data_IF_352327536593
#
_entry.id   IF_352327536593
#
_cell.length_a   1.000
_cell.length_b   1.000
_cell.length_c   1.000
_cell.angle_alpha   90.00
_cell.angle_beta   90.00
_cell.angle_gamma   90.00
#
_symmetry.space_group_name_H-M   'P 1'
#
loop_
_entity.id
_entity.type
_entity.pdbx_description
1 polymer ?
#
# COMPACT_ATOMS: atom_id res chain seq x y z
N UNK A 1 13.43 15.31 1.79
CA UNK A 1 12.76 15.15 3.16
C UNK A 1 12.85 13.14 2.37
N UNK A 2 13.17 12.09 3.16
CA UNK A 2 13.15 10.98 3.08
C UNK A 2 11.96 10.44 3.45
N UNK A 3 11.02 9.52 2.10
CA UNK A 3 9.84 8.97 3.01
C UNK A 3 10.44 7.12 2.65
N UNK A 4 10.12 6.45 3.28
CA UNK A 4 9.85 4.73 3.53
C UNK A 4 8.79 4.59 3.36
N UNK A 5 8.27 3.55 1.88
CA UNK A 5 7.45 3.18 1.94
C UNK A 5 7.42 1.45 1.84
N UNK A 6 6.84 0.89 2.96
CA UNK A 6 6.72 -0.31 2.64
C UNK A 6 5.57 -1.00 2.53
N UNK A 7 5.88 -2.25 1.77
CA UNK A 7 4.20 -3.01 1.32
C UNK A 7 4.54 -3.66 1.79
N UNK A 8 3.29 -4.72 2.28
CA UNK A 8 3.11 -5.86 2.50
C UNK A 8 1.61 -6.76 1.93
N UNK A 9 2.46 -7.38 2.05
CA UNK A 9 0.87 -9.00 1.35
C UNK A 9 0.80 -9.93 2.12
N UNK A 10 -0.53 -10.24 2.69
CA UNK A 10 -0.63 -11.09 3.61
C UNK A 10 -1.77 -12.17 2.57
N UNK A 11 -1.31 -13.32 2.03
CA UNK A 11 -2.33 -14.26 1.17
C UNK A 11 -1.98 -15.27 1.69
N UNK A 12 -3.72 -15.50 2.58
CA UNK A 12 -4.02 -16.70 2.55
C UNK A 12 -4.96 -17.35 1.63
N UNK A 13 -4.34 -18.48 1.64
CA UNK A 13 -5.51 -19.63 1.01
C UNK A 13 -5.47 -20.95 1.57
N UNK A 14 -6.41 -21.66 1.48
CA UNK A 14 -6.16 -23.39 1.89
C UNK A 14 -5.00 -24.51 1.44
N UNK A 15 -4.41 -23.44 1.10
CA UNK A 15 -3.08 -23.84 -0.19
C UNK A 15 -1.45 -23.85 1.15
N UNK A 16 -0.87 -24.72 0.73
CA UNK A 16 0.32 -24.68 1.75
C UNK A 16 1.47 -22.96 0.86
N UNK A 17 1.17 -23.17 -0.43
CA UNK A 17 1.76 -21.90 -1.18
C UNK A 17 1.63 -20.31 -0.96
N UNK A 18 0.35 -20.47 0.51
CA UNK A 18 0.11 -18.78 1.10
C UNK A 18 1.39 -18.50 1.90
N UNK A 19 1.32 -17.26 1.85
CA UNK A 19 2.54 -16.75 2.47
C UNK A 19 2.16 -14.86 2.81
N UNK A 20 3.26 -14.55 2.98
CA UNK A 20 3.89 -13.17 3.38
C UNK A 20 4.30 -12.40 2.69
N UNK A 21 4.50 -11.33 1.91
CA UNK A 21 6.04 -11.02 1.66
C UNK A 21 5.65 -9.45 2.03
N UNK A 22 6.92 -8.77 1.60
CA UNK A 22 7.21 -7.65 2.53
C UNK A 22 8.24 -6.90 1.65
N UNK A 23 8.24 -5.72 1.17
CA UNK A 23 9.18 -4.75 0.41
C UNK A 23 9.41 -3.06 0.79
N UNK A 24 10.38 -3.18 1.11
CA UNK A 24 10.44 -1.58 1.06
C UNK A 24 11.51 -0.80 0.35
N UNK A 25 11.18 0.59 -0.04
CA UNK A 25 12.11 1.55 -0.72
C UNK A 25 11.96 2.27 0.18
N UNK A 26 12.89 3.25 -0.10
CA UNK A 26 13.29 5.13 0.31
C UNK A 26 13.18 5.76 -0.99
N UNK A 27 12.40 7.00 -0.73
CA UNK A 27 12.26 7.51 -1.91
C UNK A 27 12.63 9.56 -1.31
N UNK A 28 13.11 10.12 -2.01
CA UNK A 28 12.74 11.43 -2.03
C UNK A 28 11.80 11.91 -2.23
N UNK A 29 11.03 12.50 -0.68
CA UNK A 29 9.92 12.49 -1.01
C UNK A 29 9.25 14.20 -2.25
N UNK A 30 8.51 14.37 -3.18
CA UNK A 30 7.88 15.06 -3.68
C UNK A 30 6.34 15.18 -4.03
N UNK A 31 6.09 16.44 -3.79
CA UNK A 31 4.43 16.50 -4.62
C UNK A 31 4.24 15.99 -6.02
N UNK A 32 3.31 14.87 -5.64
CA UNK A 32 2.84 13.54 -7.11
C UNK A 32 2.35 12.58 -7.13
N UNK A 33 2.25 12.29 -7.97
CA UNK A 33 1.87 10.30 -7.97
C UNK A 33 3.07 9.58 -8.32
N UNK A 34 3.31 8.61 -7.34
CA UNK A 34 3.66 7.62 -7.65
C UNK A 34 2.96 6.14 -7.64
N UNK A 35 3.76 5.52 -9.20
CA UNK A 35 3.07 4.06 -9.38
C UNK A 35 3.66 3.49 -8.37
N UNK A 36 3.27 2.16 -7.99
CA UNK A 36 3.76 0.85 -7.14
C UNK A 36 4.86 -0.12 -7.83
N UNK A 37 3.79 0.00 -9.36
CA UNK A 37 4.93 -0.95 -9.79
C UNK A 37 6.07 -0.59 -10.04
N UNK A 38 6.40 0.99 -10.56
CA UNK A 38 7.67 1.60 -10.58
C UNK A 38 8.42 1.58 -10.02
N UNK A 39 7.74 1.74 -8.40
CA UNK A 39 8.75 1.42 -6.83
C UNK A 39 8.72 -0.01 -6.94
N UNK A 40 8.19 -0.99 -6.99
CA UNK A 40 8.26 -2.28 -6.56
C UNK A 40 8.27 -3.13 -7.47
N UNK A 41 7.72 -3.20 -9.02
CA UNK A 41 8.02 -3.99 -9.90
C UNK A 41 6.85 -5.15 -10.48
N UNK A 42 5.97 -4.96 -9.35
CA UNK A 42 4.98 -5.71 -8.93
C UNK A 42 3.67 -4.81 -8.59
N UNK A 43 2.31 -5.14 -9.47
CA UNK A 43 0.82 -4.66 -8.82
C UNK A 43 0.88 -5.31 -8.09
N UNK A 44 0.09 -5.27 -6.65
CA UNK A 44 -1.46 -6.05 -5.74
C UNK A 44 -2.33 -5.13 -5.70
N UNK A 45 -2.99 -5.27 -4.93
CA UNK A 45 -4.12 -4.15 -4.59
C UNK A 45 -3.97 -2.48 -4.94
N UNK A 46 -2.52 -2.34 -4.02
CA UNK A 46 -2.51 -0.90 -4.32
C UNK A 46 -1.64 -0.26 -5.49
N UNK A 47 -2.36 0.45 -6.03
CA UNK A 47 -1.43 0.68 -7.80
C UNK A 47 -0.78 2.08 -7.33
N UNK A 48 -1.10 3.00 -6.99
CA UNK A 48 -0.63 4.07 -6.65
C UNK A 48 -0.82 5.01 -4.95
N UNK A 49 0.36 5.92 -4.97
CA UNK A 49 -0.14 7.17 -3.78
C UNK A 49 0.29 8.32 -4.39
N UNK A 50 -0.25 8.79 -3.64
CA UNK A 50 0.05 10.49 -4.10
C UNK A 50 0.46 11.15 -2.59
N UNK A 51 1.12 12.05 -2.90
CA UNK A 51 1.50 13.18 -2.20
C UNK A 51 1.06 14.54 -2.26
N UNK A 52 0.06 14.81 -1.72
CA UNK A 52 -0.66 16.16 -1.90
C UNK A 52 -0.22 16.77 -1.19
N UNK A 53 0.69 17.46 -0.14
CA UNK A 53 1.27 18.42 0.04
C UNK A 53 2.79 17.27 1.25
N UNK A 54 3.42 18.48 1.43
CA UNK A 54 4.73 18.76 1.99
C UNK A 54 4.70 19.83 3.01
N UNK A 55 4.80 19.91 4.10
CA UNK A 55 5.28 20.89 5.34
C UNK A 55 6.08 20.64 6.40
N UNK A 56 6.14 21.73 7.09
CA UNK A 56 7.10 21.38 8.18
C UNK A 56 6.54 20.62 9.23
N UNK A 57 5.73 19.90 9.07
CA UNK A 57 4.92 18.88 10.45
C UNK A 57 4.96 17.66 9.35
N UNK A 58 4.93 17.51 8.42
CA UNK A 58 5.36 16.10 7.63
C UNK A 58 4.46 16.21 5.84
N UNK A 59 3.83 15.09 6.03
CA UNK A 59 3.36 15.04 4.53
C UNK A 59 2.40 14.35 5.05
N UNK A 60 1.08 14.95 3.91
CA UNK A 60 -0.31 14.61 3.63
C UNK A 60 0.16 13.44 2.32
N UNK A 61 -0.68 11.88 2.11
CA UNK A 61 -0.53 11.09 1.27
C UNK A 61 -1.79 10.56 1.17
N UNK A 62 -2.57 10.26 0.01
CA UNK A 62 -3.93 9.45 -0.31
C UNK A 62 -2.72 8.21 -1.26
N UNK A 63 -3.88 6.90 -1.33
CA UNK A 63 -3.74 6.42 -2.00
C UNK A 63 -4.97 5.30 -2.55
N UNK A 64 -4.32 5.23 -3.97
CA UNK A 64 -5.62 4.15 -4.24
C UNK A 64 -4.62 2.87 -4.73
N UNK A 65 -6.24 1.92 -4.34
CA UNK A 65 -6.35 0.51 -4.80
C UNK A 65 -7.88 0.05 -5.77
N UNK A 66 -6.69 -0.95 -6.70
CA UNK A 66 -8.17 -1.42 -7.18
C UNK A 66 -8.10 -3.18 -7.23
N UNK A 67 -9.04 -3.66 -6.65
CA UNK A 67 -9.51 -5.04 -6.57
C UNK A 67 -10.51 -5.78 -7.17
N UNK A 68 -10.98 -6.48 -7.28
CA UNK A 68 -11.82 -6.97 -8.20
C UNK A 68 -13.04 -6.35 -7.58
N UNK A 69 -13.72 -5.86 -6.70
CA UNK A 69 -14.68 -5.06 -6.24
C UNK A 69 -14.72 -3.37 -6.78
N UNK A 70 -13.60 -3.08 -7.16
CA UNK A 70 -13.13 -1.53 -8.16
C UNK A 70 -12.36 -1.17 -7.73
N UNK A 71 -11.89 0.04 -8.13
CA UNK A 71 -10.76 0.95 -7.72
C UNK A 71 -11.65 1.35 -6.51
N UNK A 72 -10.72 1.90 -5.53
CA UNK A 72 -11.05 2.78 -4.14
C UNK A 72 -9.87 3.58 -3.87
N UNK A 73 -10.34 5.52 -4.01
CA UNK A 73 -9.70 6.11 -3.28
C UNK A 73 -9.55 5.93 -1.94
N UNK A 74 -8.32 5.58 -0.88
CA UNK A 74 -8.62 6.31 0.40
C UNK A 74 -8.27 7.71 0.77
N UNK A 75 -9.28 7.56 1.78
CA UNK A 75 -8.43 8.86 2.74
C UNK A 75 -7.47 9.62 2.48
N UNK A 76 -7.32 10.69 1.95
CA UNK A 76 -5.86 11.14 2.69
C UNK A 76 -5.80 11.06 4.22
N UNK A 77 -4.19 10.68 4.45
CA UNK A 77 -3.64 10.51 6.04
C UNK A 77 -2.37 11.70 5.82
N UNK A 78 -2.86 12.41 7.03
CA UNK A 78 -1.29 13.20 7.31
C UNK A 78 -0.48 12.12 8.50
N UNK A 79 0.80 12.44 7.64
CA UNK A 79 1.88 11.65 8.00
C UNK A 79 2.80 12.33 9.01
N UNK A 80 3.28 12.44 10.50
CA UNK A 80 4.03 13.63 10.93
C UNK A 80 5.19 12.90 10.97
N UNK A 81 6.20 13.43 11.08
CA UNK A 81 7.29 13.07 11.39
C UNK A 81 7.70 12.66 13.21
N UNK A 82 7.95 11.23 12.87
CA UNK A 82 8.07 9.96 13.84
C UNK A 82 7.07 9.12 14.22
N UNK A 83 6.34 9.15 13.16
CA UNK A 83 4.90 8.53 12.93
C UNK A 83 4.78 7.72 11.87
N UNK A 84 3.72 6.71 11.66
CA UNK A 84 3.66 5.92 10.80
C UNK A 84 1.77 6.37 10.31
N UNK A 85 2.25 6.12 8.84
CA UNK A 85 0.29 5.71 8.62
C UNK A 85 0.47 4.62 7.77
N UNK A 86 -0.09 3.93 7.16
CA UNK A 86 -0.85 2.51 6.27
C UNK A 86 -2.16 2.97 6.19
N UNK A 87 -2.40 2.34 4.81
CA UNK A 87 -3.55 2.09 3.99
C UNK A 87 -3.48 0.63 3.71
N UNK A 88 -5.02 -0.13 3.74
CA UNK A 88 -4.84 -1.12 4.28
C UNK A 88 -6.51 -1.75 3.13
N UNK A 89 -6.10 -2.25 1.66
CA UNK A 89 -7.04 -3.28 0.92
C UNK A 89 -7.33 -4.65 1.07
N UNK A 90 -8.35 -5.40 1.26
CA UNK A 90 -8.22 -6.45 1.15
C UNK A 90 -9.38 -7.32 -0.30
N UNK A 91 -8.70 -8.66 -0.47
CA UNK A 91 -9.56 -9.29 -2.03
C UNK A 91 -9.86 -10.82 -1.45
N UNK A 92 -10.99 -10.98 -1.28
CA UNK A 92 -11.41 -12.40 -1.33
C UNK A 92 -12.52 -12.77 -2.43
N UNK A 93 -11.52 -14.09 -2.75
CA UNK A 93 -12.54 -14.35 -3.55
C UNK A 93 -13.12 -16.31 -3.21
N UNK A 94 -14.38 -16.41 -3.16
CA UNK A 94 -15.16 -17.84 -2.41
C UNK A 94 -15.40 -18.49 -3.63
N UNK A 95 -15.50 -19.99 -3.57
CA UNK A 95 -15.68 -20.43 -4.91
C UNK A 95 -17.02 -21.86 -4.05
N UNK A 96 -18.17 -21.88 -4.70
CA UNK A 96 -19.02 -22.89 -4.56
C UNK A 96 -18.32 -24.07 -4.35
N UNK A 97 -17.54 -24.52 -4.67
CA UNK A 97 -16.66 -26.03 -5.78
C UNK A 97 -15.81 -25.84 -5.10
N UNK A 98 -14.73 -25.37 -3.96
CA UNK A 98 -13.60 -25.32 -3.60
C UNK A 98 -12.84 -24.42 -2.81
N UNK A 99 -11.95 -23.85 -2.35
CA UNK A 99 -11.43 -23.28 -0.89
C UNK A 99 -11.33 -21.74 -1.68
N UNK A 100 -11.86 -21.08 -0.91
CA UNK A 100 -11.74 -19.47 -1.03
C UNK A 100 -9.86 -19.06 -1.18
N UNK A 101 -9.73 -17.87 -1.22
CA UNK A 101 -8.30 -17.17 -1.00
C UNK A 101 -9.26 -15.91 -0.55
N UNK A 102 -7.91 -15.56 0.00
CA UNK A 102 -7.97 -14.08 0.63
C UNK A 102 -6.71 -13.65 0.64
N UNK A 103 -6.63 -12.25 0.02
CA UNK A 103 -5.47 -11.41 0.09
C UNK A 103 -5.37 -9.97 0.64
N UNK A 104 -4.62 -9.49 1.83
CA UNK A 104 -5.00 -8.24 2.38
C UNK A 104 -3.57 -6.88 2.11
N UNK A 105 -3.37 -6.51 1.32
CA UNK A 105 -2.53 -5.60 0.83
C UNK A 105 -2.57 -4.42 2.11
N UNK A 106 -0.98 -4.21 2.23
CA UNK A 106 -0.76 -3.08 3.22
C UNK A 106 -0.07 -2.31 2.54
N UNK A 107 0.25 -1.01 2.83
CA UNK A 107 0.99 0.25 2.37
C UNK A 107 1.51 0.67 3.00
N UNK A 108 2.36 1.11 3.85
CA UNK A 108 2.98 1.78 5.00
C UNK A 108 3.93 2.92 4.79
N UNK A 109 3.73 4.26 5.90
CA UNK A 109 4.70 5.26 5.20
C UNK A 109 5.07 6.24 6.29
N UNK A 110 6.89 5.61 6.21
CA UNK A 110 6.87 6.81 7.50
C UNK A 110 8.07 7.45 6.96
N UNK A 111 8.48 9.16 7.56
CA UNK A 111 9.75 9.39 7.60
C UNK A 111 10.89 9.60 8.15
N UNK A 112 11.88 9.47 7.43
CA UNK A 112 12.87 8.63 7.54
C UNK A 112 14.16 9.46 8.23
N UNK A 113 13.97 10.90 7.65
CA UNK A 113 14.80 11.82 7.06
C UNK A 113 14.33 12.89 6.66
#
# INVERSE_FOLDING_TARGET
>A
MKLKVKRFSDMGARRPSSGNFAEEVVIDAAVGEYSTIELFGIFHAFRSFEILSIDEKGITISALSKTDRGEKKHEPQHLRIGGIIGFEDSQRETSDDGPGWYATDEMNFEIVE
#
